data_IF_893570628777
#
_entry.id   IF_893570628777
#
_cell.length_a   1.000
_cell.length_b   1.000
_cell.length_c   1.000
_cell.angle_alpha   90.00
_cell.angle_beta   90.00
_cell.angle_gamma   90.00
#
_symmetry.space_group_name_H-M   'P 1'
#
loop_
_entity.id
_entity.type
_entity.pdbx_description
1 polymer ?
#
# COMPACT_ATOMS: atom_id res chain seq x y z
N UNK A 1 11.93 -14.83 62.64
CA UNK A 1 12.13 -13.45 61.47
C UNK A 1 12.89 -13.43 60.27
N UNK A 2 13.75 -14.73 60.26
CA UNK A 2 14.34 -14.78 59.20
C UNK A 2 13.91 -15.46 58.04
N UNK A 3 12.74 -16.19 58.02
CA UNK A 3 11.97 -16.67 56.50
C UNK A 3 10.86 -15.63 55.87
N UNK A 4 10.82 -14.54 56.78
CA UNK A 4 9.35 -13.37 56.39
C UNK A 4 10.51 -12.73 54.97
N UNK A 5 11.68 -12.58 55.23
CA UNK A 5 12.51 -11.83 55.02
C UNK A 5 12.65 -11.90 53.15
N UNK A 6 13.21 -13.62 53.21
CA UNK A 6 13.17 -14.05 52.03
C UNK A 6 12.01 -13.87 51.07
N UNK A 7 11.18 -14.21 51.56
CA UNK A 7 9.91 -14.15 50.93
C UNK A 7 9.38 -12.88 50.13
N UNK A 8 9.63 -11.90 50.78
CA UNK A 8 9.44 -10.74 50.66
C UNK A 8 10.38 -10.23 49.23
N UNK A 9 11.43 -10.45 49.58
CA UNK A 9 12.26 -9.53 48.22
C UNK A 9 12.66 -11.08 46.87
N UNK A 10 11.92 -12.38 46.97
CA UNK A 10 11.27 -13.58 46.46
C UNK A 10 10.50 -12.65 45.19
N UNK A 11 9.33 -12.55 46.02
CA UNK A 11 8.00 -11.81 45.47
C UNK A 11 8.40 -10.11 44.71
N UNK A 12 8.97 -9.14 45.36
CA UNK A 12 9.77 -8.21 44.76
C UNK A 12 11.09 -8.27 43.36
N UNK A 13 11.74 -9.09 43.49
CA UNK A 13 12.46 -9.34 42.28
C UNK A 13 11.43 -9.61 40.58
N UNK A 14 10.21 -10.48 41.25
CA UNK A 14 9.45 -11.86 40.67
C UNK A 14 8.35 -10.51 39.84
N UNK A 15 7.76 -9.35 40.66
CA UNK A 15 6.95 -8.87 39.91
C UNK A 15 7.71 -7.71 39.45
N UNK A 16 8.79 -6.49 39.71
CA UNK A 16 9.31 -6.08 38.87
C UNK A 16 9.75 -6.40 37.43
N UNK A 17 10.97 -7.57 37.87
CA UNK A 17 11.07 -8.21 36.36
C UNK A 17 9.06 -8.42 35.02
N UNK A 18 8.73 -9.21 35.48
CA UNK A 18 7.26 -9.45 35.47
C UNK A 18 6.56 -7.88 35.01
N UNK A 19 6.95 -6.54 34.99
CA UNK A 19 6.04 -5.61 35.00
C UNK A 19 7.37 -4.79 34.39
N UNK A 20 8.65 -5.08 33.97
CA UNK A 20 9.42 -4.76 33.24
C UNK A 20 9.02 -5.70 31.79
N UNK A 21 8.99 -6.86 31.81
CA UNK A 21 8.81 -7.39 30.38
C UNK A 21 7.46 -6.92 30.07
N UNK A 22 6.35 -6.89 31.01
CA UNK A 22 5.11 -6.48 30.43
C UNK A 22 5.37 -4.46 29.82
N UNK A 23 6.13 -4.08 30.11
CA UNK A 23 6.04 -2.30 29.49
C UNK A 23 7.67 -2.98 28.12
N UNK A 24 8.46 -3.62 28.35
CA UNK A 24 8.75 -4.03 26.82
C UNK A 24 8.30 -4.26 25.55
N UNK A 25 7.39 -5.41 26.17
CA UNK A 25 6.10 -6.18 25.36
C UNK A 25 5.66 -4.83 24.61
N UNK A 26 5.19 -4.17 25.93
CA UNK A 26 4.04 -2.80 25.39
C UNK A 26 4.91 -2.06 24.38
N UNK A 27 5.82 -1.69 24.79
CA UNK A 27 6.76 -0.88 23.74
C UNK A 27 7.09 -0.94 22.33
N UNK A 28 7.71 -2.44 22.59
CA UNK A 28 7.52 -3.34 21.45
C UNK A 28 6.65 -3.17 20.27
N UNK A 29 5.42 -3.75 21.21
CA UNK A 29 3.95 -3.83 20.54
C UNK A 29 3.06 -2.26 19.81
N UNK A 30 3.90 -1.17 20.43
CA UNK A 30 3.50 0.15 19.86
C UNK A 30 4.15 0.03 18.88
N UNK A 31 5.54 0.23 18.94
CA UNK A 31 6.65 0.02 17.74
C UNK A 31 6.54 -0.72 16.30
N UNK A 32 6.07 -1.87 16.76
CA UNK A 32 5.27 -2.64 15.86
C UNK A 32 3.95 -2.21 15.05
N UNK A 33 3.08 -1.53 15.53
CA UNK A 33 1.80 -0.90 15.10
C UNK A 33 2.67 0.49 14.47
N UNK A 34 3.47 1.30 14.52
CA UNK A 34 3.97 2.54 13.97
C UNK A 34 4.81 2.03 13.00
N UNK A 35 5.80 0.70 12.68
CA UNK A 35 6.15 0.60 11.58
C UNK A 35 4.76 0.16 10.55
N UNK A 36 3.92 -0.75 11.32
CA UNK A 36 2.96 -1.19 9.86
C UNK A 36 2.60 -0.07 9.33
N UNK A 37 2.00 1.15 9.83
CA UNK A 37 1.64 2.18 9.68
C UNK A 37 2.32 2.86 8.45
N UNK A 38 3.32 3.22 9.06
CA UNK A 38 4.72 3.78 7.86
C UNK A 38 4.80 2.83 6.32
N UNK A 39 4.80 1.45 6.81
CA UNK A 39 4.67 0.97 5.74
C UNK A 39 3.56 0.77 5.27
N UNK A 40 2.50 1.22 5.32
CA UNK A 40 1.31 0.78 4.62
C UNK A 40 1.49 2.40 3.92
N UNK A 41 1.88 3.48 4.57
CA UNK A 41 1.58 4.87 4.05
C UNK A 41 2.71 5.23 2.69
N UNK A 42 4.25 4.15 3.12
CA UNK A 42 4.98 4.00 1.84
C UNK A 42 4.10 3.38 0.32
N UNK A 43 3.78 2.47 0.80
CA UNK A 43 2.73 1.91 -0.29
C UNK A 43 1.54 2.20 -1.08
N UNK A 44 1.32 2.99 -0.17
CA UNK A 44 0.05 4.05 -0.93
C UNK A 44 0.72 5.09 -1.61
N UNK A 45 2.42 5.74 -0.64
CA UNK A 45 3.00 6.91 -1.81
C UNK A 45 3.20 6.35 -2.64
N UNK A 46 3.89 4.95 -3.17
CA UNK A 46 4.08 3.79 -3.94
C UNK A 46 3.04 4.00 -5.08
N UNK A 47 1.88 3.75 -5.15
CA UNK A 47 0.38 3.47 -5.58
C UNK A 47 0.40 4.05 -6.57
N UNK A 48 0.17 5.75 -5.65
CA UNK A 48 -0.01 6.81 -6.32
C UNK A 48 0.47 7.41 -7.30
N UNK A 49 2.13 7.21 -7.09
CA UNK A 49 3.10 7.38 -7.91
C UNK A 49 2.58 6.19 -9.31
N UNK A 50 2.75 5.25 -9.58
CA UNK A 50 2.24 4.06 -10.29
C UNK A 50 0.88 4.64 -11.16
N UNK A 51 0.07 4.93 -10.16
CA UNK A 51 -1.22 5.91 -11.02
C UNK A 51 -0.85 7.07 -11.79
N UNK A 52 -0.34 7.79 -11.23
CA UNK A 52 0.63 8.74 -11.91
C UNK A 52 0.89 8.11 -13.37
N UNK A 53 1.49 7.33 -13.56
CA UNK A 53 2.78 6.44 -14.19
C UNK A 53 1.47 6.00 -15.47
N UNK A 54 0.60 5.68 -14.66
CA UNK A 54 -0.38 4.47 -15.63
C UNK A 54 -1.67 5.73 -16.36
N UNK A 55 -1.63 6.83 -15.62
CA UNK A 55 -2.37 8.06 -16.51
C UNK A 55 -1.92 8.93 -17.56
N UNK A 56 -0.22 8.93 -17.41
CA UNK A 56 0.26 9.68 -18.76
C UNK A 56 0.21 8.57 -19.47
N UNK A 57 0.29 7.28 -18.89
CA UNK A 57 0.75 5.93 -20.29
C UNK A 57 -0.77 6.17 -21.11
N UNK A 58 -2.00 6.04 -20.29
CA UNK A 58 -3.40 6.33 -20.80
C UNK A 58 -3.28 7.60 -22.16
N UNK A 59 -3.47 9.07 -21.31
CA UNK A 59 -3.63 9.67 -22.53
C UNK A 59 -2.76 10.02 -23.82
N UNK A 60 -0.98 9.05 -23.69
CA UNK A 60 -0.29 8.84 -24.80
C UNK A 60 -1.05 7.70 -25.71
N UNK A 61 -1.64 6.80 -25.12
CA UNK A 61 -2.28 6.05 -26.33
C UNK A 61 -3.46 6.44 -27.13
N UNK A 62 -4.49 7.39 -26.00
CA UNK A 62 -5.05 7.95 -26.29
C UNK A 62 -4.80 9.10 -27.72
N UNK A 63 -3.93 9.67 -27.48
CA UNK A 63 -3.29 10.75 -28.22
C UNK A 63 -2.52 10.10 -29.77
N UNK A 64 -1.68 8.92 -29.33
CA UNK A 64 -1.31 8.16 -30.39
C UNK A 64 -2.60 6.90 -31.39
N UNK A 65 -4.09 7.05 -30.77
CA UNK A 65 -4.79 6.65 -31.37
C UNK A 65 -6.00 7.56 -32.49
N UNK A 66 -5.98 9.05 -31.75
CA UNK A 66 -6.32 10.19 -32.83
C UNK A 66 -5.14 10.44 -33.69
N UNK A 67 -3.74 10.08 -33.77
CA UNK A 67 -2.79 10.43 -34.44
C UNK A 67 -3.60 8.96 -35.95
N UNK A 68 -3.18 7.95 -35.25
CA UNK A 68 -3.65 6.84 -36.37
C UNK A 68 -5.01 7.18 -36.86
N UNK A 69 -6.29 7.76 -36.10
CA UNK A 69 -7.45 8.28 -36.92
C UNK A 69 -7.53 8.73 -38.00
N UNK A 70 -6.30 10.13 -38.06
CA UNK A 70 -6.11 11.82 -38.52
C UNK A 70 -5.65 11.75 -39.62
N UNK A 71 -4.58 10.21 -39.73
CA UNK A 71 -3.87 10.38 -40.96
C UNK A 71 -4.61 9.44 -42.27
N UNK A 72 -4.67 10.31 -43.18
CA UNK A 72 -5.28 10.13 -44.45
C UNK A 72 -4.43 9.68 -45.81
N UNK A 73 -3.19 9.78 -45.99
CA UNK A 73 -2.23 9.88 -47.15
C UNK A 73 -1.20 8.78 -46.80
N UNK A 74 -1.16 7.84 -47.34
CA UNK A 74 0.28 7.05 -47.29
C UNK A 74 -0.23 5.49 -46.55
N UNK A 75 -0.93 5.26 -45.72
CA UNK A 75 -1.41 4.01 -45.15
C UNK A 75 -2.89 3.39 -46.36
N UNK A 76 -2.61 1.82 -46.26
CA UNK A 76 -3.26 0.94 -46.71
C UNK A 76 -4.52 1.38 -45.50
N UNK A 77 -6.32 1.10 -45.86
CA UNK A 77 -7.25 0.66 -45.29
C UNK A 77 -6.63 -0.14 -43.43
N UNK A 78 -6.08 -1.70 -44.39
CA UNK A 78 -5.74 -2.65 -43.66
C UNK A 78 -5.02 -2.47 -42.55
N UNK A 79 -3.56 -1.28 -43.14
CA UNK A 79 -2.91 -1.29 -42.11
C UNK A 79 -2.72 -0.40 -41.08
N UNK A 80 -3.85 0.67 -41.31
CA UNK A 80 -4.85 1.45 -40.22
C UNK A 80 -5.92 1.06 -39.21
N UNK A 81 -6.69 -0.63 -39.80
CA UNK A 81 -6.93 -1.23 -38.84
C UNK A 81 -6.23 -1.43 -38.01
N UNK A 82 -5.29 -2.35 -38.39
CA UNK A 82 -4.35 -3.38 -37.65
C UNK A 82 -3.98 -2.28 -36.09
N UNK A 83 -3.57 -1.33 -36.31
CA UNK A 83 -3.31 -0.28 -35.61
C UNK A 83 -4.04 0.15 -34.63
N UNK A 84 -5.35 0.28 -35.26
CA UNK A 84 -6.27 1.10 -34.44
C UNK A 84 -6.29 -0.56 -33.54
N UNK A 85 -6.63 -1.69 -33.78
CA UNK A 85 -6.56 -3.05 -33.23
C UNK A 85 -5.59 -3.10 -32.31
N UNK A 86 -4.40 -2.81 -32.56
CA UNK A 86 -3.49 -2.82 -31.78
C UNK A 86 -3.25 -1.60 -30.02
N UNK A 87 -3.93 -0.38 -30.90
CA UNK A 87 -3.59 0.66 -29.72
C UNK A 87 -4.83 0.33 -28.97
N UNK A 88 -5.95 -0.01 -29.29
CA UNK A 88 -6.98 -0.30 -28.21
C UNK A 88 -6.86 -1.49 -27.65
N UNK A 89 -5.85 -2.59 -27.70
CA UNK A 89 -5.24 -3.45 -26.81
C UNK A 89 -4.84 -2.84 -26.07
N UNK A 90 -3.52 -1.84 -26.64
CA UNK A 90 -2.71 -1.22 -24.82
C UNK A 90 -3.56 -0.25 -24.12
N UNK A 91 -4.64 0.34 -25.00
CA UNK A 91 -6.06 0.83 -23.78
C UNK A 91 -6.05 0.03 -22.88
N UNK A 92 -7.08 -1.16 -23.50
CA UNK A 92 -7.54 -1.48 -22.85
C UNK A 92 -6.62 -2.22 -21.66
N UNK A 93 -5.68 -2.89 -21.52
CA UNK A 93 -4.70 -3.40 -20.95
C UNK A 93 -3.68 -2.36 -19.77
N UNK A 94 -4.07 -0.83 -20.20
CA UNK A 94 -3.80 -0.36 -19.20
C UNK A 94 -5.16 0.35 -18.44
N UNK A 95 -6.45 0.41 -18.85
CA UNK A 95 -7.31 0.30 -17.92
C UNK A 95 -7.62 -0.20 -16.84
N UNK A 96 -7.16 -1.67 -17.59
CA UNK A 96 -7.21 -2.66 -16.78
C UNK A 96 -5.74 -2.70 -15.08
N UNK A 97 -4.77 -2.22 -15.70
CA UNK A 97 -3.82 -1.71 -14.77
C UNK A 97 -4.21 -0.55 -13.87
N UNK A 98 -5.41 0.60 -14.31
CA UNK A 98 -5.79 1.45 -13.72
C UNK A 98 -6.93 0.95 -12.56
N UNK A 99 -7.57 0.10 -12.81
CA UNK A 99 -8.51 -0.01 -12.15
C UNK A 99 -7.79 -1.03 -10.83
N UNK A 100 -7.18 -2.22 -11.54
CA UNK A 100 -6.30 -2.87 -10.44
C UNK A 100 -5.75 -2.11 -9.36
N UNK A 101 -4.60 -0.87 -9.20
CA UNK A 101 -3.81 -0.19 -8.91
C UNK A 101 -5.19 0.70 -7.94
N UNK A 102 -5.96 0.89 -8.32
CA UNK A 102 -7.38 1.74 -7.75
C UNK A 102 -7.28 1.10 -6.68
N UNK A 103 -7.94 -0.34 -6.93
CA UNK A 103 -8.61 -1.14 -6.16
C UNK A 103 -7.43 -1.66 -5.04
N UNK A 104 -5.97 -2.01 -5.45
CA UNK A 104 -5.00 -1.85 -4.39
C UNK A 104 -4.85 -0.72 -3.58
N UNK A 105 -5.25 0.20 -4.04
CA UNK A 105 -5.14 1.87 -3.08
C UNK A 105 -6.61 1.74 -2.18
N UNK A 106 -8.01 1.54 -2.58
CA UNK A 106 -8.94 1.22 -1.54
C UNK A 106 -8.26 -0.17 -0.45
N UNK A 107 -7.67 -1.03 -1.09
CA UNK A 107 -7.38 -2.06 -0.05
C UNK A 107 -6.41 -1.55 0.82
N UNK A 108 -5.27 -0.53 0.63
CA UNK A 108 -4.18 -0.11 1.76
C UNK A 108 -4.95 0.77 2.38
N UNK A 109 -5.76 1.59 2.01
CA UNK A 109 -6.54 2.47 2.63
C UNK A 109 -7.38 1.76 4.12
N UNK A 110 -8.33 0.64 3.73
CA UNK A 110 -8.35 0.16 4.76
C UNK A 110 -7.64 -0.86 5.55
N UNK A 111 -6.85 -1.22 5.46
CA UNK A 111 -5.59 -1.40 6.08
C UNK A 111 -5.01 -0.54 6.83
N UNK A 112 -4.60 0.64 6.42
CA UNK A 112 -4.44 1.80 7.18
C UNK A 112 -5.61 2.27 8.56
N UNK A 113 -6.81 2.24 8.10
CA UNK A 113 -8.01 2.23 8.99
C UNK A 113 -7.82 1.22 10.25
N UNK A 114 -7.94 0.05 9.71
CA UNK A 114 -7.67 -0.73 10.84
C UNK A 114 -6.29 -0.87 11.47
N UNK A 115 -5.38 -0.31 11.15
CA UNK A 115 -3.43 -0.25 12.15
C UNK A 115 -4.03 1.47 12.78
N UNK A 116 -4.76 2.18 12.31
CA UNK A 116 -4.74 3.36 12.57
C UNK A 116 -5.99 3.07 14.49
N UNK A 117 -6.62 2.01 14.29
CA UNK A 117 -8.01 1.80 15.28
C UNK A 117 -7.23 1.14 16.20
N UNK A 118 -6.01 0.24 15.89
CA UNK A 118 -4.75 -0.44 16.61
C UNK A 118 -4.01 0.98 17.14
N UNK A 119 -4.01 1.97 16.95
CA UNK A 119 -2.42 2.88 17.53
C UNK A 119 -3.74 3.08 18.80
N UNK A 120 -4.99 3.82 18.35
CA UNK A 120 -5.87 4.30 19.23
C UNK A 120 -6.78 3.18 20.31
N UNK A 121 -6.49 1.93 20.21
CA UNK A 121 -6.55 1.24 21.25
C UNK A 121 -5.23 0.91 22.29
N UNK A 122 -3.75 1.14 21.96
CA UNK A 122 -2.57 1.48 22.57
C UNK A 122 -2.62 2.24 23.51
N UNK A 123 -2.81 3.76 23.10
CA UNK A 123 -2.95 4.72 23.99
C UNK A 123 -3.96 5.04 24.91
#
# INVERSE_FOLDING_TARGET
>A
MKSLIILSFLFGITFNSIAQESSIKRELDSLKTVHAVCDITSQIGKNIKTHDSLSKIQEKYKSQYLDIQSFKIGRTKLDKEKQIKEINTLIENNDKAIIENRALYHSLLEKLKVAEEKVKLLN
#
